data_IF_672137972586
#
_entry.id   IF_672137972586
#
_cell.length_a   1.000
_cell.length_b   1.000
_cell.length_c   1.000
_cell.angle_alpha   90.00
_cell.angle_beta   90.00
_cell.angle_gamma   90.00
#
_symmetry.space_group_name_H-M   'P 1'
#
loop_
_entity.id
_entity.type
_entity.pdbx_description
1 polymer ?
#
# COMPACT_ATOMS: atom_id res chain seq x y z
N UNK A 1 9.77 10.12 -7.61
CA UNK A 1 9.70 9.42 -6.86
C UNK A 1 8.40 8.79 -7.16
N UNK A 2 7.90 7.59 -7.26
CA UNK A 2 6.79 7.04 -7.49
C UNK A 2 6.15 6.04 -6.18
N UNK A 3 4.44 6.42 -6.57
CA UNK A 3 3.99 6.36 -5.26
C UNK A 3 2.74 5.34 -5.46
N UNK A 4 2.37 3.99 -4.63
CA UNK A 4 1.47 3.11 -4.90
C UNK A 4 0.38 3.46 -4.20
N UNK A 5 -0.79 3.70 -4.29
CA UNK A 5 -1.62 3.91 -3.41
C UNK A 5 -2.64 2.87 -3.63
N UNK A 6 -2.93 1.94 -2.58
CA UNK A 6 -3.82 0.43 -2.81
C UNK A 6 -5.03 0.90 -1.88
N UNK A 7 -6.17 0.66 -2.64
CA UNK A 7 -7.56 1.04 -2.43
C UNK A 7 -8.04 2.39 -3.07
N UNK A 8 -9.32 1.81 -3.60
CA UNK A 8 -9.95 3.13 -4.88
C UNK A 8 -11.10 3.69 -4.49
N UNK A 9 -11.59 3.40 -3.11
CA UNK A 9 -12.42 4.25 -2.25
C UNK A 9 -12.07 5.66 -2.34
N UNK A 10 -13.04 6.01 -1.28
CA UNK A 10 -13.02 7.74 -0.80
C UNK A 10 -11.42 8.04 -0.67
N UNK A 11 -11.50 7.32 0.73
CA UNK A 11 -9.82 7.72 0.90
C UNK A 11 -8.53 7.66 -0.07
N UNK A 12 -8.92 6.96 -0.96
CA UNK A 12 -7.53 6.39 -1.80
C UNK A 12 -8.07 7.72 -3.11
N UNK A 13 -8.68 7.71 -3.02
CA UNK A 13 -9.38 8.98 -4.52
C UNK A 13 -9.03 10.22 -3.85
N UNK A 14 -9.14 10.75 -2.36
CA UNK A 14 -8.26 12.23 -2.13
C UNK A 14 -6.94 12.11 -1.88
N UNK A 15 -6.65 10.64 -1.29
CA UNK A 15 -4.77 10.60 -1.35
C UNK A 15 -4.10 11.02 -2.63
N UNK A 16 -5.05 10.28 -3.77
CA UNK A 16 -4.40 10.28 -5.32
C UNK A 16 -4.13 11.72 -5.79
N UNK A 17 -5.82 12.71 -5.34
CA UNK A 17 -6.24 13.98 -5.69
C UNK A 17 -4.30 15.03 -5.58
N UNK A 18 -4.63 14.39 -3.87
CA UNK A 18 -3.37 15.16 -3.16
C UNK A 18 -2.31 15.26 -3.64
N UNK A 19 -1.77 13.97 -3.78
CA UNK A 19 -0.27 13.91 -4.38
C UNK A 19 -0.02 13.98 -5.54
N UNK A 20 -1.07 14.44 -6.46
CA UNK A 20 -1.41 14.77 -8.06
C UNK A 20 -1.01 15.87 -8.08
N UNK A 21 -1.09 16.89 -7.14
CA UNK A 21 -1.66 18.34 -6.81
C UNK A 21 -0.31 18.57 -5.70
N UNK A 22 0.46 18.03 -5.23
CA UNK A 22 1.76 18.06 -4.69
C UNK A 22 3.08 17.91 -5.75
N UNK A 23 2.60 17.79 -6.57
CA UNK A 23 4.01 17.44 -7.67
C UNK A 23 5.19 16.25 -7.01
N UNK A 24 5.03 16.31 -6.18
CA UNK A 24 6.48 15.14 -5.16
C UNK A 24 6.47 13.77 -5.94
N UNK A 25 5.58 13.44 -6.58
CA UNK A 25 5.30 12.14 -7.16
C UNK A 25 5.00 11.78 -8.79
N UNK A 26 6.42 11.76 -9.19
CA UNK A 26 5.88 11.90 -10.97
C UNK A 26 5.31 10.70 -11.67
N UNK A 27 5.19 9.75 -10.83
CA UNK A 27 4.23 8.27 -11.03
C UNK A 27 3.56 8.44 -9.73
N UNK A 28 2.03 7.79 -10.06
CA UNK A 28 1.36 7.57 -8.90
C UNK A 28 0.64 6.37 -9.44
N UNK A 29 1.06 5.03 -8.99
CA UNK A 29 0.37 3.77 -9.16
C UNK A 29 -1.35 3.90 -8.25
N UNK A 30 -2.44 3.96 -9.10
CA UNK A 30 -4.16 3.36 -8.37
C UNK A 30 -4.44 2.48 -8.52
N UNK A 31 -4.43 1.51 -7.17
CA UNK A 31 -4.39 0.08 -7.40
C UNK A 31 -5.83 -0.47 -6.42
N UNK A 32 -6.60 -1.22 -7.30
CA UNK A 32 -7.58 -2.16 -6.86
C UNK A 32 -7.16 -3.30 -6.17
N UNK A 33 -6.94 -3.95 -5.24
CA UNK A 33 -6.10 -5.00 -4.36
C UNK A 33 -6.91 -6.15 -5.07
N UNK A 34 -7.82 -6.65 -5.08
CA UNK A 34 -8.66 -7.66 -6.07
C UNK A 34 -8.41 -7.37 -7.54
N UNK A 35 -7.69 -6.18 -8.00
CA UNK A 35 -7.65 -6.71 -9.69
C UNK A 35 -6.36 -6.59 -9.44
N UNK A 36 -5.67 -7.70 -10.17
CA UNK A 36 -4.07 -7.70 -10.52
C UNK A 36 -4.05 -6.93 -11.59
N UNK A 37 -4.50 -6.72 -12.46
CA UNK A 37 -4.31 -6.16 -13.61
C UNK A 37 -4.19 -4.32 -13.02
N UNK A 38 -4.73 -3.88 -11.99
CA UNK A 38 -4.06 -2.56 -11.39
C UNK A 38 -2.92 -2.10 -11.16
N UNK A 39 -1.83 -3.62 -10.20
CA UNK A 39 -0.78 -3.73 -9.77
C UNK A 39 0.39 -3.34 -10.49
N UNK A 40 0.96 -2.47 -10.52
CA UNK A 40 2.57 -2.23 -11.16
C UNK A 40 3.38 -3.33 -11.68
N UNK A 41 4.16 -3.78 -12.78
CA UNK A 41 5.49 -4.10 -12.62
C UNK A 41 6.55 -3.74 -12.09
N UNK A 42 6.55 -2.61 -11.73
CA UNK A 42 7.72 -1.90 -11.47
C UNK A 42 7.61 -1.18 -9.93
N UNK A 43 8.42 -1.37 -8.98
CA UNK A 43 9.05 -0.65 -7.54
C UNK A 43 8.42 0.38 -7.30
N UNK A 44 7.43 0.66 -6.50
CA UNK A 44 7.38 2.04 -6.15
C UNK A 44 8.70 2.83 -5.11
N UNK A 45 8.77 3.78 -4.58
CA UNK A 45 9.48 4.52 -3.40
C UNK A 45 8.40 4.10 -2.42
N UNK A 46 7.13 4.16 -2.45
CA UNK A 46 6.26 4.41 -0.73
C UNK A 46 5.05 3.81 -1.71
N UNK A 47 4.71 2.84 -0.79
CA UNK A 47 2.74 2.41 -1.05
C UNK A 47 1.83 2.85 0.45
N UNK A 48 1.29 2.86 -0.07
CA UNK A 48 0.08 3.66 1.11
C UNK A 48 -1.36 2.86 1.08
N UNK A 49 -1.81 1.68 1.89
CA UNK A 49 -2.94 1.19 1.54
C UNK A 49 -3.93 1.74 2.32
N UNK A 50 -5.20 2.36 2.06
CA UNK A 50 -5.86 2.26 2.00
C UNK A 50 -7.61 1.49 1.82
N UNK A 51 -7.15 0.46 2.20
CA UNK A 51 -8.20 -0.51 1.10
C UNK A 51 -9.09 -1.28 2.35
N UNK A 52 -8.39 -2.34 3.12
CA UNK A 52 -9.34 -3.49 3.79
C UNK A 52 -8.63 -4.30 4.53
N UNK A 53 -8.49 -4.96 5.46
CA UNK A 53 -7.78 -6.62 5.92
C UNK A 53 -7.38 -7.23 4.99
N UNK A 54 -8.35 -7.74 4.16
CA UNK A 54 -7.94 -8.72 3.25
C UNK A 54 -7.08 -9.01 2.07
N UNK A 55 -6.91 -6.78 2.31
CA UNK A 55 -5.93 -7.17 0.72
C UNK A 55 -4.61 -7.18 1.57
N UNK A 56 -4.01 -7.49 2.63
CA UNK A 56 -2.66 -7.71 3.17
C UNK A 56 -1.65 -8.91 2.71
N UNK A 57 -2.55 -10.04 2.35
CA UNK A 57 -1.98 -10.98 1.65
C UNK A 57 -1.53 -10.38 -0.17
N UNK A 58 -1.77 -9.81 -0.80
CA UNK A 58 -1.85 -8.79 -1.88
C UNK A 58 -1.00 -8.52 -1.49
N UNK A 59 -0.73 -7.08 -1.04
CA UNK A 59 0.12 -6.37 -0.67
C UNK A 59 1.97 -7.19 -0.29
N UNK A 60 1.51 -8.24 0.18
CA UNK A 60 3.00 -9.17 0.88
C UNK A 60 3.49 -9.46 -0.44
N UNK A 61 2.24 -10.47 -1.01
CA UNK A 61 2.80 -10.75 -2.52
C UNK A 61 3.77 -9.64 -3.47
N UNK A 62 2.94 -8.44 -3.50
CA UNK A 62 3.45 -7.35 -4.21
C UNK A 62 5.18 -6.97 -3.72
N UNK A 63 4.86 -6.70 -2.31
CA UNK A 63 6.21 -6.22 -1.88
C UNK A 63 7.34 -7.44 -2.23
N UNK A 64 7.27 -8.95 -1.73
CA UNK A 64 8.17 -9.91 -2.12
C UNK A 64 8.68 -10.00 -3.62
N UNK A 65 7.67 -10.22 -4.29
CA UNK A 65 8.10 -9.99 -6.01
C UNK A 65 9.24 -9.03 -6.43
N UNK A 66 8.54 -7.78 -5.94
CA UNK A 66 9.64 -6.25 -6.01
C UNK A 66 10.91 -6.42 -5.47
N UNK A 67 11.22 -7.50 -4.43
CA UNK A 67 11.98 -7.69 -3.50
C UNK A 67 12.28 -6.47 -2.17
N UNK A 68 11.54 -6.03 -1.70
CA UNK A 68 11.02 -5.57 -0.96
C UNK A 68 12.15 -3.79 -1.07
N UNK A 69 12.11 -3.49 0.47
CA UNK A 69 12.99 -2.42 0.01
C UNK A 69 12.34 -0.74 -0.04
N UNK A 70 10.81 -0.56 -0.24
CA UNK A 70 10.52 0.42 -0.31
C UNK A 70 9.53 0.51 1.31
N UNK A 71 9.25 1.72 1.36
CA UNK A 71 8.71 2.20 2.24
C UNK A 71 6.73 1.69 2.36
N UNK A 72 6.05 1.41 3.37
CA UNK A 72 4.88 0.92 3.72
C UNK A 72 4.30 1.40 4.63
N UNK A 73 3.41 2.06 4.24
CA UNK A 73 2.20 2.74 4.72
C UNK A 73 1.20 2.11 4.89
N UNK A 74 0.41 1.34 6.34
CA UNK A 74 -0.52 0.60 6.04
C UNK A 74 -1.74 1.37 7.07
N UNK A 75 -2.92 2.42 6.69
CA UNK A 75 -3.97 2.96 7.14
C UNK A 75 -4.88 2.34 7.21
N UNK A 76 -4.81 1.20 7.15
CA UNK A 76 -6.02 0.05 6.89
C UNK A 76 -6.52 -0.17 8.32
N UNK A 77 -7.86 -0.31 9.05
CA UNK A 77 -8.16 -0.88 10.18
C UNK A 77 -8.47 -2.73 10.48
N UNK A 78 -8.55 -2.92 11.79
CA UNK A 78 -9.38 -4.39 11.89
C UNK A 78 -8.63 -5.12 11.08
N UNK A 79 -7.27 -5.40 11.29
CA UNK A 79 -6.66 -6.77 11.68
C UNK A 79 -6.74 -7.59 12.34
N UNK A 80 -6.86 -8.54 11.95
CA UNK A 80 -7.25 -9.79 12.92
C UNK A 80 -5.89 -11.02 12.85
N UNK A 81 -5.44 -11.68 14.00
CA UNK A 81 -4.40 -12.45 14.04
C UNK A 81 -3.74 -12.70 12.82
N UNK A 82 -4.19 -13.47 11.51
CA UNK A 82 -3.65 -14.12 10.15
C UNK A 82 -3.05 -13.00 9.46
N UNK A 83 -3.62 -11.38 10.04
CA UNK A 83 -3.25 -10.48 9.30
C UNK A 83 -2.04 -9.81 9.91
N UNK A 84 -1.99 -9.85 11.41
CA UNK A 84 -0.82 -9.53 11.79
C UNK A 84 0.28 -10.16 11.72
N UNK A 85 -0.13 -11.67 10.97
CA UNK A 85 1.42 -12.54 11.15
C UNK A 85 1.79 -12.15 9.99
N UNK A 86 1.08 -11.82 8.51
CA UNK A 86 1.57 -11.20 7.10
C UNK A 86 2.35 -9.92 7.40
N UNK A 87 1.45 -8.57 8.25
CA UNK A 87 2.06 -7.32 8.52
C UNK A 87 3.97 -8.20 9.20
N UNK A 88 3.57 -8.57 10.07
CA UNK A 88 5.32 -9.26 10.11
C UNK A 88 6.51 -9.82 9.41
N UNK A 89 5.95 -10.44 8.27
CA UNK A 89 6.97 -11.43 7.22
C UNK A 89 6.85 -9.87 6.51
N UNK A 90 6.02 -8.72 6.04
CA UNK A 90 6.34 -7.77 5.03
C UNK A 90 7.27 -6.80 6.04
N UNK A 91 7.45 -6.29 7.23
CA UNK A 91 8.15 -5.72 8.23
C UNK A 91 9.84 -5.91 7.52
N UNK A 92 10.17 -7.67 7.73
CA UNK A 92 11.34 -8.24 7.51
C UNK A 92 12.07 -7.88 6.10
N UNK A 93 10.87 -7.50 5.09
CA UNK A 93 11.60 -6.65 3.59
C UNK A 93 11.37 -4.94 3.45
N UNK A 94 10.04 -4.57 4.09
CA UNK A 94 10.11 -3.32 3.64
C UNK A 94 10.26 -2.87 5.21
N UNK A 95 10.50 -1.37 4.87
CA UNK A 95 10.30 -0.55 6.19
C UNK A 95 8.61 -0.17 6.18
N UNK A 96 7.81 -0.01 7.65
CA UNK A 96 6.62 -0.12 7.45
C UNK A 96 6.40 0.04 8.81
N UNK A 97 5.28 1.67 8.67
CA UNK A 97 4.69 2.24 9.44
C UNK A 97 3.04 1.58 9.35
N UNK A 98 2.15 1.45 10.85
CA UNK A 98 0.81 0.65 10.59
C UNK A 98 0.51 1.74 11.64
N UNK A 99 -0.41 2.57 11.12
CA UNK A 99 -1.18 3.52 12.00
C UNK A 99 -2.72 3.24 11.20
N UNK A 100 -3.40 2.48 12.47
CA UNK A 100 -4.74 1.87 12.14
C UNK A 100 -5.82 2.66 13.12
N UNK A 101 -5.45 4.42 13.70
CA UNK A 101 -6.30 5.32 14.09
C UNK A 101 -5.70 6.53 13.64
N UNK A 102 -6.63 6.69 12.43
CA UNK A 102 -6.52 8.31 11.70
C UNK A 102 -7.63 8.71 12.22
N UNK A 103 -8.33 8.64 13.17
CA UNK A 103 -9.67 9.57 13.56
C UNK A 103 -8.74 10.94 14.03
#
# INVERSE_FOLDING_TARGET
MKLAIVGTGAMGKVLKKYAEEEGTFETIFFIEPMDESTWPLEKPDLLIDFSHPGAINSIYEFCRKQGGGFGVVLATTGYGPQEWEIIKLIQKICPLVQKSNFS
#
